data_IF_342545229507
#
_entry.id   IF_342545229507
#
_cell.length_a   1.000
_cell.length_b   1.000
_cell.length_c   1.000
_cell.angle_alpha   90.00
_cell.angle_beta   90.00
_cell.angle_gamma   90.00
#
_symmetry.space_group_name_H-M   'P 1'
#
loop_
_entity.id
_entity.type
_entity.pdbx_description
1 polymer ?
#
# COMPACT_ATOMS: atom_id res chain seq x y z
N UNK A 1 -8.41 26.47 -9.90
CA UNK A 1 -8.93 25.09 -10.65
C UNK A 1 -8.47 23.88 -10.41
N UNK A 2 -9.29 23.04 -9.26
CA UNK A 2 -8.47 21.99 -9.41
C UNK A 2 -8.78 20.84 -10.08
N UNK A 3 -7.72 20.13 -10.71
CA UNK A 3 -7.38 18.94 -11.65
C UNK A 3 -8.08 17.80 -10.90
N UNK A 4 -9.36 17.59 -11.12
CA UNK A 4 -10.20 16.52 -10.73
C UNK A 4 -8.71 15.01 -11.33
N UNK A 5 -8.40 14.54 -10.75
CA UNK A 5 -7.70 13.25 -11.20
C UNK A 5 -8.32 12.59 -12.30
N UNK A 6 -8.15 12.36 -13.44
CA UNK A 6 -9.00 11.19 -14.26
C UNK A 6 -9.07 10.17 -13.87
N UNK A 7 -8.60 9.64 -12.43
CA UNK A 7 -8.88 8.60 -11.77
C UNK A 7 -9.31 7.94 -10.81
N UNK A 8 -10.03 6.97 -10.30
CA UNK A 8 -10.01 6.84 -8.83
C UNK A 8 -8.96 6.55 -8.10
N UNK A 9 -8.60 6.53 -6.57
CA UNK A 9 -7.22 6.03 -6.26
C UNK A 9 -8.01 5.51 -4.84
N UNK A 10 -7.56 4.02 -4.62
CA UNK A 10 -7.67 3.22 -3.20
C UNK A 10 -6.02 3.37 -2.91
N UNK A 11 -6.32 3.86 -1.65
CA UNK A 11 -4.95 3.56 -0.36
C UNK A 11 -5.11 2.15 -0.02
N UNK A 12 -4.43 1.46 -0.16
CA UNK A 12 -3.92 -0.35 0.29
C UNK A 12 -3.49 -0.16 1.70
N UNK A 13 -3.48 0.67 2.63
CA UNK A 13 -2.78 0.69 3.58
C UNK A 13 -3.35 1.34 4.75
N UNK A 14 -3.40 0.89 6.28
CA UNK A 14 -3.82 1.03 7.42
C UNK A 14 -3.22 2.29 8.44
N UNK A 15 -2.32 2.32 7.57
CA UNK A 15 -1.59 3.68 8.15
C UNK A 15 -1.56 5.17 7.99
N UNK A 16 -2.03 6.03 9.40
CA UNK A 16 -2.16 7.25 9.52
C UNK A 16 -1.41 8.17 8.65
N UNK A 17 -0.60 7.96 9.15
CA UNK A 17 0.55 9.09 8.27
C UNK A 17 0.44 8.83 6.82
N UNK A 18 0.39 7.50 5.92
CA UNK A 18 -0.07 7.41 4.87
C UNK A 18 -1.15 8.44 4.51
N UNK A 19 -2.11 8.10 4.95
CA UNK A 19 -3.93 8.54 5.04
C UNK A 19 -3.24 10.31 5.21
N UNK A 20 -2.86 10.46 5.94
CA UNK A 20 -2.70 12.34 6.25
C UNK A 20 -1.59 12.46 4.45
N UNK A 21 -0.07 11.84 4.36
CA UNK A 21 0.46 12.31 3.28
C UNK A 21 -0.46 12.41 2.65
N UNK A 22 -0.99 11.67 1.73
CA UNK A 22 -2.19 11.65 0.60
C UNK A 22 -2.84 12.48 0.70
N UNK A 23 -3.68 12.77 1.71
CA UNK A 23 -4.76 13.84 1.77
C UNK A 23 -4.06 15.50 1.71
N UNK A 24 -3.01 15.13 2.59
CA UNK A 24 -2.32 16.70 2.15
C UNK A 24 -1.64 17.32 1.04
N UNK A 25 -1.23 16.23 0.15
CA UNK A 25 -1.68 16.20 -1.20
C UNK A 25 -2.84 16.77 -2.30
N UNK A 26 -3.55 16.50 -1.62
CA UNK A 26 -4.52 17.11 -2.75
C UNK A 26 -5.78 15.86 -3.28
N UNK A 27 -5.00 14.61 -2.92
CA UNK A 27 -5.96 13.84 -3.21
C UNK A 27 -6.75 13.35 -2.68
N UNK A 28 -8.02 12.62 -3.49
CA UNK A 28 -9.53 11.72 -2.46
C UNK A 28 -9.08 10.69 -2.93
N UNK A 29 -9.50 9.60 -1.96
CA UNK A 29 -8.93 8.12 -2.07
C UNK A 29 -10.09 7.43 -0.96
N UNK A 30 -10.64 6.26 -1.46
CA UNK A 30 -11.16 5.47 -0.65
C UNK A 30 -10.26 4.42 0.14
N UNK A 31 -10.47 3.86 1.38
CA UNK A 31 -9.21 2.89 2.21
C UNK A 31 -9.86 1.69 1.88
N UNK A 32 -8.57 1.02 1.81
CA UNK A 32 -9.39 -0.28 1.29
C UNK A 32 -7.88 -1.69 1.92
N UNK A 33 -8.23 -2.17 2.83
CA UNK A 33 -6.91 -2.93 3.12
C UNK A 33 -7.50 -4.61 3.49
N UNK A 34 -5.99 -5.20 3.40
CA UNK A 34 -6.57 -6.72 4.04
C UNK A 34 -5.28 -6.97 4.98
N UNK A 35 -5.82 -8.21 5.57
CA UNK A 35 -5.10 -9.16 6.69
C UNK A 35 -4.01 -10.01 5.83
N UNK A 36 -3.11 -9.73 6.19
CA UNK A 36 -1.56 -10.49 5.81
C UNK A 36 -0.83 -10.77 6.85
N UNK A 37 -0.77 -12.02 7.08
CA UNK A 37 0.65 -12.39 7.72
C UNK A 37 1.67 -11.87 7.26
N UNK A 38 2.08 -10.85 7.47
CA UNK A 38 3.45 -10.32 7.35
C UNK A 38 4.49 -10.49 7.92
N UNK A 39 4.38 -11.83 8.82
CA UNK A 39 5.13 -12.42 9.57
C UNK A 39 6.07 -13.70 8.70
N UNK A 40 5.13 -14.45 8.10
CA UNK A 40 5.34 -15.01 7.14
C UNK A 40 6.77 -15.25 6.09
N UNK A 41 6.37 -13.51 5.41
CA UNK A 41 7.08 -13.18 4.73
C UNK A 41 8.59 -12.26 5.13
N UNK A 42 9.51 -13.15 4.34
CA UNK A 42 10.48 -12.44 4.99
C UNK A 42 11.86 -13.06 3.68
N UNK A 43 12.72 -11.93 3.68
CA UNK A 43 13.71 -12.11 2.53
C UNK A 43 14.78 -10.98 3.30
N UNK A 44 15.81 -11.55 3.42
CA UNK A 44 17.02 -11.13 3.29
C UNK A 44 17.49 -9.51 3.20
N UNK A 45 17.25 -9.15 1.88
CA UNK A 45 17.36 -7.87 1.74
C UNK A 45 16.46 -7.16 2.05
N UNK A 46 16.24 -5.78 2.52
CA UNK A 46 15.12 -5.30 2.85
C UNK A 46 14.65 -4.56 2.21
N UNK A 47 15.34 -4.34 1.06
CA UNK A 47 14.29 -3.73 -0.65
C UNK A 47 13.55 -5.02 -0.99
N UNK A 48 14.02 -6.41 -0.85
CA UNK A 48 13.24 -6.99 -1.34
C UNK A 48 12.05 -7.64 -0.51
N UNK A 49 12.44 -7.08 0.89
CA UNK A 49 11.56 -7.39 1.91
C UNK A 49 10.15 -6.64 1.59
N UNK A 50 10.13 -5.23 1.46
CA UNK A 50 9.60 -4.14 1.57
C UNK A 50 8.40 -4.07 0.28
N UNK A 51 9.23 -4.73 -0.88
CA UNK A 51 8.55 -4.95 -2.65
C UNK A 51 7.62 -5.85 -2.30
N UNK A 52 8.24 -7.17 -2.11
CA UNK A 52 7.24 -8.18 -1.24
C UNK A 52 6.04 -7.91 -0.69
N UNK A 53 6.23 -7.41 0.58
CA UNK A 53 4.84 -7.13 1.32
C UNK A 53 4.33 -6.28 0.80
N UNK A 54 4.52 -4.97 -0.37
CA UNK A 54 3.86 -4.33 -1.08
C UNK A 54 2.98 -4.62 -1.70
N UNK A 55 3.46 -5.93 -2.51
CA UNK A 55 2.74 -7.17 -3.23
C UNK A 55 2.03 -7.75 -2.81
N UNK A 56 2.37 -8.68 -1.72
CA UNK A 56 1.24 -9.42 -1.25
C UNK A 56 0.04 -8.08 -0.48
N UNK A 57 0.16 -7.18 -0.50
CA UNK A 57 -0.94 -6.30 0.32
C UNK A 57 -1.52 -6.42 -0.98
N UNK A 58 -1.07 -5.44 -2.25
CA UNK A 58 -1.82 -5.48 -3.30
C UNK A 58 -2.68 -7.17 -3.66
N UNK A 59 -2.37 -7.69 -3.70
CA UNK A 59 -3.12 -9.14 -4.07
C UNK A 59 -4.49 -9.61 -3.11
N UNK A 60 -3.80 -9.55 -1.77
CA UNK A 60 -4.68 -9.63 -1.01
C UNK A 60 -5.93 -8.87 -0.62
N UNK A 61 -5.94 -7.57 -1.33
CA UNK A 61 -6.83 -6.37 -1.31
C UNK A 61 -7.44 -7.15 -2.76
N UNK A 62 -6.54 -7.09 -3.62
CA UNK A 62 -7.53 -7.21 -5.25
C UNK A 62 -8.53 -8.64 -5.25
N UNK A 63 -8.28 -9.82 -4.55
CA UNK A 63 -8.77 -11.06 -4.12
C UNK A 63 -10.23 -10.77 -3.36
N UNK A 64 -9.93 -9.87 -2.06
CA UNK A 64 -11.20 -9.36 -1.22
C UNK A 64 -12.04 -8.17 -2.63
N UNK A 65 -11.78 -7.42 -3.46
CA UNK A 65 -12.68 -7.01 -4.55
C UNK A 65 -13.50 -7.61 -5.69
N UNK A 66 -12.07 -8.78 -5.51
CA UNK A 66 -13.20 -9.51 -6.22
C UNK A 66 -14.23 -10.45 -6.11
N UNK A 67 -14.16 -11.30 -4.43
CA UNK A 67 -15.45 -11.84 -4.35
C UNK A 67 -16.12 -10.87 -3.83
N UNK A 68 -15.87 -9.95 -3.44
CA UNK A 68 -17.39 -8.78 -3.35
C UNK A 68 -17.95 -8.64 -4.29
N UNK A 69 -17.60 -8.31 -5.77
CA UNK A 69 -17.79 -8.43 -6.73
C UNK A 69 -18.78 -9.36 -7.16
N UNK A 70 -18.38 -10.64 -6.69
CA UNK A 70 -18.91 -12.24 -6.86
C UNK A 70 -20.36 -12.15 -6.23
N UNK A 71 -20.54 -12.15 -5.32
CA UNK A 71 -21.55 -12.23 -4.21
C UNK A 71 -22.84 -10.99 -4.18
N UNK A 72 -22.34 -10.41 -5.12
CA UNK A 72 -23.41 -8.98 -5.11
C UNK A 72 -24.05 -9.28 -6.34
N UNK A 73 -24.17 -10.07 -6.95
CA UNK A 73 -25.23 -10.89 -8.35
C UNK A 73 -26.33 -11.50 -7.59
N UNK A 74 -27.42 -10.62 -7.10
CA UNK A 74 -28.99 -10.71 -7.00
C UNK A 74 -29.64 -9.66 -7.23
N UNK A 75 -29.23 -8.85 -8.39
CA UNK A 75 -30.16 -8.59 -8.75
C UNK A 75 -29.52 -7.15 -10.45
N UNK A 76 -30.50 -8.29 -11.75
CA UNK A 76 -30.35 -7.67 -13.17
C UNK A 76 -28.77 -7.52 -13.89
N UNK A 77 -28.56 -8.59 -14.96
CA UNK A 77 -27.86 -8.83 -15.87
C UNK A 77 -27.01 -7.28 -16.82
N UNK A 78 -25.98 -7.26 -16.10
CA UNK A 78 -24.76 -7.46 -16.88
C UNK A 78 -24.29 -8.42 -17.41
N UNK A 79 -23.97 -9.34 -17.96
CA UNK A 79 -23.00 -10.31 -18.04
C UNK A 79 -21.51 -10.00 -17.99
N UNK A 80 -20.94 -11.28 -17.39
CA UNK A 80 -19.55 -10.53 -16.68
C UNK A 80 -18.47 -10.80 -17.95
N UNK A 81 -18.44 -9.14 -18.19
CA UNK A 81 -17.16 -9.16 -19.76
C UNK A 81 -15.60 -9.78 -18.82
N UNK A 82 -15.80 -10.87 -18.80
CA UNK A 82 -14.76 -11.61 -19.02
C UNK A 82 -13.71 -11.12 -19.64
N UNK A 83 -12.77 -9.75 -19.92
CA UNK A 83 -11.98 -9.24 -20.80
C UNK A 83 -10.42 -10.46 -20.78
N UNK A 84 -10.58 -11.33 -21.49
CA UNK A 84 -9.60 -12.25 -21.82
C UNK A 84 -8.71 -11.43 -22.72
N UNK A 85 -7.86 -10.45 -22.20
CA UNK A 85 -6.84 -10.13 -23.32
C UNK A 85 -5.93 -10.92 -24.21
N UNK A 86 -6.94 -11.05 -25.34
CA UNK A 86 -6.49 -11.96 -26.14
C UNK A 86 -5.57 -10.68 -27.20
N UNK A 87 -4.14 -11.17 -26.92
CA UNK A 87 -3.12 -11.05 -27.74
C UNK A 87 -3.57 -11.50 -29.13
N UNK A 88 -3.84 -10.17 -30.34
CA UNK A 88 -4.32 -11.51 -32.02
C UNK A 88 -5.97 -10.95 -31.68
N UNK A 89 -6.40 -9.60 -32.38
CA UNK A 89 -8.01 -9.67 -32.56
C UNK A 89 -7.75 -8.47 -33.68
N UNK A 90 -7.16 -8.37 -34.42
CA UNK A 90 -7.03 -7.20 -35.46
C UNK A 90 -7.63 -7.20 -37.12
N UNK A 91 -9.26 -8.52 -37.07
CA UNK A 91 -9.57 -8.50 -38.31
C UNK A 91 -10.94 -8.51 -38.11
N UNK A 92 -11.83 -8.58 -36.98
CA UNK A 92 -13.07 -8.73 -37.07
C UNK A 92 -14.08 -7.91 -36.87
N UNK A 93 -13.73 -6.19 -37.10
CA UNK A 93 -14.55 -5.20 -36.34
C UNK A 93 -14.81 -4.25 -37.56
N UNK A 94 -15.62 -4.79 -38.96
CA UNK A 94 -16.39 -4.10 -39.87
C UNK A 94 -17.93 -4.23 -39.96
N UNK A 95 -18.25 -4.72 -38.33
CA UNK A 95 -19.89 -5.12 -39.43
C UNK A 95 -20.77 -4.95 -38.05
N UNK A 96 -20.81 -3.50 -36.89
CA UNK A 96 -21.66 -2.72 -35.74
C UNK A 96 -21.90 -1.87 -36.13
N UNK A 97 -23.10 -1.48 -35.89
CA UNK A 97 -23.39 -0.28 -36.02
C UNK A 97 -22.80 0.68 -34.50
N UNK A 98 -21.93 1.70 -34.90
CA UNK A 98 -21.38 2.04 -33.71
C UNK A 98 -22.25 3.05 -33.08
N UNK A 99 -23.40 3.29 -32.71
CA UNK A 99 -23.59 4.30 -31.37
C UNK A 99 -24.34 3.46 -30.36
N UNK A 100 -23.72 4.53 -29.31
CA UNK A 100 -24.18 4.18 -27.42
C UNK A 100 -23.50 3.29 -26.83
N UNK A 101 -22.49 3.72 -25.60
CA UNK A 101 -22.21 3.17 -24.61
C UNK A 101 -20.72 2.61 -24.59
N UNK A 102 -19.55 3.36 -24.83
CA UNK A 102 -18.41 2.79 -23.64
C UNK A 102 -18.69 4.12 -22.97
N UNK A 103 -19.68 4.27 -21.74
CA UNK A 103 -18.88 4.74 -20.45
C UNK A 103 -17.89 4.17 -19.75
N UNK A 104 -16.80 4.23 -20.68
CA UNK A 104 -15.23 3.64 -20.17
C UNK A 104 -15.18 4.08 -18.56
N UNK A 105 -15.30 3.03 -17.40
CA UNK A 105 -15.10 2.63 -16.30
C UNK A 105 -14.10 3.72 -15.98
N UNK A 106 -13.32 5.01 -15.41
CA UNK A 106 -12.63 5.65 -14.77
C UNK A 106 -11.70 4.84 -14.55
N UNK A 107 -10.25 4.94 -14.89
CA UNK A 107 -9.33 3.88 -14.42
C UNK A 107 -8.99 4.32 -13.12
N UNK A 108 -9.42 2.68 -12.36
CA UNK A 108 -8.97 2.97 -10.92
C UNK A 108 -7.01 2.45 -10.02
N UNK A 109 -6.45 3.34 -9.27
CA UNK A 109 -5.51 3.31 -9.14
C UNK A 109 -5.23 2.66 -7.60
N UNK A 110 -4.54 1.35 -7.24
CA UNK A 110 -4.17 1.26 -5.74
C UNK A 110 -3.00 0.95 -5.67
N UNK A 111 -2.41 2.00 -4.73
CA UNK A 111 -1.28 1.45 -3.95
C UNK A 111 -1.25 1.33 -2.68
N UNK A 112 -0.27 0.75 -2.62
CA UNK A 112 0.09 -0.29 -1.55
C UNK A 112 1.61 -0.09 -0.90
N UNK A 113 1.96 0.39 0.25
CA UNK A 113 3.41 0.52 0.67
C UNK A 113 3.74 -0.13 1.94
N UNK A 114 5.02 -0.22 2.04
CA UNK A 114 5.16 -1.16 2.51
C UNK A 114 6.83 0.00 3.96
N UNK A 115 7.44 -0.46 4.60
CA UNK A 115 8.61 0.04 5.10
C UNK A 115 8.99 -0.57 6.64
N UNK A 116 10.55 -0.93 6.63
CA UNK A 116 11.22 -1.68 7.59
C UNK A 116 12.36 -0.71 7.83
N UNK A 117 12.94 -0.59 9.31
CA UNK A 117 13.84 -0.19 9.74
C UNK A 117 15.29 -0.96 10.02
N UNK A 118 16.17 -0.55 9.21
CA UNK A 118 17.71 -1.23 9.40
C UNK A 118 18.77 -0.78 10.09
N UNK A 119 18.68 -1.44 11.20
CA UNK A 119 19.75 -1.12 11.98
C UNK A 119 20.87 -2.19 12.60
N UNK A 120 22.13 -1.62 12.53
CA UNK A 120 23.25 -2.67 12.90
C UNK A 120 23.21 -4.10 11.74
N UNK A 121 22.81 -4.07 10.63
CA UNK A 121 22.30 -5.28 9.50
C UNK A 121 21.01 -5.60 9.90
N UNK A 122 20.31 -5.50 11.03
CA UNK A 122 18.92 -6.47 10.85
C UNK A 122 18.20 -5.32 10.52
N UNK A 123 16.91 -6.32 9.79
CA UNK A 123 15.48 -5.53 9.99
C UNK A 123 14.66 -5.46 11.09
N UNK A 124 13.95 -4.41 11.22
CA UNK A 124 13.33 -4.32 12.29
C UNK A 124 12.03 -3.64 11.99
N UNK A 125 10.68 -4.38 12.17
CA UNK A 125 9.56 -4.09 12.24
C UNK A 125 8.84 -3.57 13.24
N UNK A 126 7.76 -3.11 12.83
CA UNK A 126 6.70 -2.59 14.11
C UNK A 126 7.09 -3.41 15.68
N UNK A 127 7.55 -2.50 16.62
CA UNK A 127 7.88 -3.22 18.23
C UNK A 127 6.33 -3.83 18.30
N UNK A 128 6.48 -5.30 19.13
CA UNK A 128 5.81 -6.28 19.29
C UNK A 128 5.01 -5.32 21.21
N UNK A 129 5.62 -4.64 21.43
CA UNK A 129 5.18 -4.24 22.48
C UNK A 129 6.16 -3.20 23.43
N UNK A 130 5.85 -2.48 24.35
CA UNK A 130 6.47 -1.32 25.09
C UNK A 130 7.81 -1.68 25.36
N UNK A 131 8.48 -3.03 26.06
CA UNK A 131 9.67 -2.99 26.12
C UNK A 131 10.63 -2.99 24.75
N UNK A 132 10.12 -3.83 23.52
CA UNK A 132 10.79 -3.88 22.79
C UNK A 132 11.04 -2.16 21.95
N UNK A 133 9.69 -1.42 21.83
CA UNK A 133 9.85 0.04 21.44
C UNK A 133 10.97 0.43 22.41
N UNK A 134 11.14 0.26 23.43
CA UNK A 134 12.21 0.77 23.97
C UNK A 134 13.52 0.54 23.53
N UNK A 135 13.78 -0.35 23.74
CA UNK A 135 15.22 -1.01 22.96
C UNK A 135 15.23 -0.29 21.63
N UNK A 136 14.57 -0.68 20.75
CA UNK A 136 14.64 -0.03 19.61
C UNK A 136 15.45 1.70 19.76
N UNK A 137 14.34 2.67 20.31
CA UNK A 137 14.55 3.89 20.25
C UNK A 137 15.90 4.15 21.02
N UNK A 138 16.24 3.33 22.33
CA UNK A 138 17.13 3.56 22.95
C UNK A 138 18.55 3.20 22.29
N UNK A 139 18.50 1.73 21.56
CA UNK A 139 19.28 1.44 20.35
C UNK A 139 19.77 2.52 19.26
N UNK A 140 18.72 3.81 19.10
CA UNK A 140 19.18 4.43 17.68
C UNK A 140 19.72 5.80 18.67
N UNK A 141 20.09 6.10 19.56
CA UNK A 141 20.66 7.13 20.72
C UNK A 141 22.12 7.14 20.28
N UNK A 142 22.32 8.20 19.80
CA UNK A 142 23.57 8.82 19.46
C UNK A 142 24.12 7.53 18.39
N UNK A 143 23.61 7.11 17.46
CA UNK A 143 24.09 6.35 16.02
C UNK A 143 23.22 6.95 15.20
N UNK A 144 22.99 6.01 14.24
CA UNK A 144 22.28 6.09 13.18
C UNK A 144 21.40 4.80 12.87
N UNK A 145 20.41 5.19 12.25
CA UNK A 145 19.55 3.96 11.60
C UNK A 145 19.16 4.21 10.27
N UNK A 146 18.54 3.37 9.31
CA UNK A 146 18.26 3.33 7.86
C UNK A 146 16.47 3.26 7.68
N UNK A 147 16.10 3.85 6.75
CA UNK A 147 14.48 3.23 6.41
C UNK A 147 14.78 2.78 5.23
N UNK A 148 13.66 1.46 4.94
CA UNK A 148 13.53 1.24 3.43
C UNK A 148 12.23 0.94 3.47
N UNK A 149 11.39 2.07 2.34
CA UNK A 149 10.04 1.55 2.19
C UNK A 149 9.90 1.27 0.91
N UNK A 150 9.12 0.75 0.38
CA UNK A 150 8.14 0.37 -1.09
C UNK A 150 6.73 1.24 -0.98
N UNK A 151 6.84 1.66 -2.23
CA UNK A 151 5.86 1.86 -3.13
C UNK A 151 5.28 1.49 -4.32
N UNK A 152 3.61 1.09 -4.54
CA UNK A 152 3.42 -0.44 -5.52
C UNK A 152 2.12 0.70 -6.16
N UNK A 153 2.17 0.91 -7.35
CA UNK A 153 0.45 1.23 -8.15
C UNK A 153 0.38 -0.10 -8.70
N UNK A 154 -0.68 0.22 -8.49
CA UNK A 154 -1.33 -1.19 -9.52
C UNK A 154 -2.48 -0.85 -9.95
N UNK A 155 -2.93 -0.39 -11.30
CA UNK A 155 -3.85 -0.75 -12.61
C UNK A 155 -4.99 -1.56 -12.28
N UNK A 156 -5.78 -1.58 -11.32
CA UNK A 156 -6.79 -2.40 -11.44
C UNK A 156 -7.83 -2.88 -12.89
N UNK A 157 -7.68 -2.09 -13.53
CA UNK A 157 -8.56 -2.11 -14.67
C UNK A 157 -7.71 -3.17 -15.74
N UNK A 158 -6.28 -2.65 -15.89
CA UNK A 158 -5.21 -3.42 -16.63
C UNK A 158 -4.37 -4.39 -16.12
N UNK A 159 -4.36 -4.51 -14.79
CA UNK A 159 -3.97 -5.19 -14.23
C UNK A 159 -1.86 -4.63 -14.16
N UNK A 160 -1.77 -3.41 -14.36
CA UNK A 160 -0.23 -3.11 -14.89
C UNK A 160 -0.06 -2.74 -12.87
N UNK A 161 1.37 -2.45 -13.14
CA UNK A 161 1.98 -3.14 -11.61
C UNK A 161 3.65 -2.21 -12.01
N UNK A 162 3.48 -0.91 -11.64
CA UNK A 162 4.98 -0.42 -11.26
C UNK A 162 5.01 0.12 -9.51
N UNK A 163 6.14 0.04 -9.22
CA UNK A 163 7.24 -0.48 -7.92
C UNK A 163 8.22 0.42 -7.25
N UNK A 164 8.76 0.81 -6.58
CA UNK A 164 9.94 1.07 -6.19
C UNK A 164 10.16 1.49 -4.96
N UNK A 165 11.41 1.29 -4.64
CA UNK A 165 12.01 1.10 -3.27
C UNK A 165 12.85 2.33 -3.13
N UNK A 166 13.08 3.32 -1.61
CA UNK A 166 13.58 4.39 -1.49
C UNK A 166 14.28 4.27 0.26
N UNK A 167 15.43 4.23 0.39
CA UNK A 167 16.54 3.89 1.74
C UNK A 167 16.71 5.54 1.82
N UNK A 168 16.66 5.39 2.72
CA UNK A 168 17.12 6.58 3.77
C UNK A 168 18.09 6.79 4.79
N UNK A 169 18.96 7.20 5.08
CA UNK A 169 19.32 7.66 6.48
C UNK A 169 19.23 8.54 7.61
N UNK A 170 19.33 7.68 8.66
CA UNK A 170 18.81 8.72 9.83
C UNK A 170 20.10 9.04 11.33
N UNK A 171 20.57 10.23 10.96
CA UNK A 171 21.58 10.89 12.39
C UNK A 171 20.22 11.02 13.14
N UNK A 172 20.92 10.50 14.58
CA UNK A 172 20.46 10.68 15.63
C UNK A 172 21.16 11.16 16.85
N UNK A 173 20.75 12.31 17.62
CA UNK A 173 21.80 12.64 18.90
C UNK A 173 21.22 11.57 19.66
N UNK A 174 22.23 11.92 21.29
CA UNK A 174 21.80 11.40 22.03
C UNK A 174 20.31 11.61 22.77
N UNK A 175 19.49 10.63 22.66
CA UNK A 175 17.69 10.83 23.05
C UNK A 175 17.79 10.51 24.53
N UNK A 176 17.57 11.44 25.17
CA UNK A 176 17.59 11.50 27.06
C UNK A 176 15.93 10.58 27.04
N UNK A 177 16.56 9.51 28.28
CA UNK A 177 15.72 8.62 28.74
C UNK A 177 14.05 8.93 28.56
N UNK A 178 13.74 10.60 29.32
CA UNK A 178 12.81 11.27 29.41
C UNK A 178 11.97 10.68 27.86
N UNK A 179 12.59 11.17 27.17
CA UNK A 179 12.23 11.54 26.01
C UNK A 179 11.83 9.95 25.13
N UNK A 180 12.25 9.00 25.63
CA UNK A 180 12.27 7.65 25.25
C UNK A 180 10.94 7.22 25.78
N UNK A 181 10.76 7.32 27.08
CA UNK A 181 9.66 6.94 27.66
C UNK A 181 8.54 7.81 27.19
N UNK A 182 8.63 9.07 26.83
CA UNK A 182 7.03 9.90 26.60
C UNK A 182 7.17 9.19 24.65
N UNK A 183 8.19 8.77 23.74
CA UNK A 183 8.06 8.55 22.73
C UNK A 183 7.20 6.49 22.58
N UNK A 184 7.45 6.00 23.51
CA UNK A 184 7.15 4.65 23.74
C UNK A 184 5.34 5.09 24.21
N UNK A 185 5.05 5.80 25.25
CA UNK A 185 3.60 6.17 25.40
C UNK A 185 3.21 6.06 24.50
N UNK A 186 3.78 7.72 23.52
CA UNK A 186 2.43 7.94 22.27
C UNK A 186 2.45 6.68 21.27
N UNK A 187 3.49 5.84 21.02
CA UNK A 187 3.05 4.73 20.03
C UNK A 187 2.09 4.32 20.60
N UNK A 188 1.95 4.10 21.33
CA UNK A 188 1.14 2.95 21.86
C UNK A 188 -0.62 3.38 22.78
N UNK A 189 -0.23 5.16 22.95
CA UNK A 189 -1.70 5.48 22.76
C UNK A 189 -2.24 5.80 21.55
N UNK A 190 -1.64 5.78 20.39
CA UNK A 190 -2.11 6.24 19.08
C UNK A 190 -2.66 4.76 18.94
N UNK A 191 -2.93 3.49 19.73
CA UNK A 191 -3.01 2.20 18.89
C UNK A 191 -5.06 2.47 20.22
N UNK A 192 -5.29 3.21 20.78
CA UNK A 192 -6.72 3.35 22.06
C UNK A 192 -7.42 4.11 21.00
N UNK A 193 -7.19 5.11 20.11
CA UNK A 193 -8.18 6.18 19.13
C UNK A 193 -8.58 5.60 18.13
#
# INVERSE_FOLDING_TARGET
>A
MDVIPPFKLILGSASSSRRKILKEMGYEFTISTADIDEKSIRKEKPEDLVMTLAEAKADAIIANLRTTTMNNQQDKDEEPTILVATDTADTILQKLPISDYTKDAEPTLLITADQVVVYEGAIREKPAGKEEAREFIKGYSGGHAATVGSVLVTNLKTGFRKGEWDRVEIYFHEIPDEVIEKLVKLIFLAEYH
#
